data_IF_816180153849
#
_entry.id   IF_816180153849
#
_cell.length_a   1.000
_cell.length_b   1.000
_cell.length_c   1.000
_cell.angle_alpha   90.00
_cell.angle_beta   90.00
_cell.angle_gamma   90.00
#
_symmetry.space_group_name_H-M   'P 1'
#
loop_
_entity.id
_entity.type
_entity.pdbx_description
1 polymer ?
#
# COMPACT_ATOMS: atom_id res chain seq x y z
N UNK A 1 25.02 -85.58 -33.39
CA UNK A 1 24.12 -84.46 -34.02
C UNK A 1 25.32 -83.59 -34.95
N UNK A 2 24.30 -83.71 -36.35
CA UNK A 2 25.09 -83.16 -36.89
C UNK A 2 25.77 -81.78 -37.54
N UNK A 3 27.02 -81.69 -38.15
CA UNK A 3 27.80 -80.88 -38.05
C UNK A 3 26.57 -79.19 -38.83
N UNK A 4 25.87 -79.81 -39.14
CA UNK A 4 24.95 -78.75 -40.13
C UNK A 4 23.97 -78.14 -39.14
N UNK A 5 23.66 -78.84 -38.34
CA UNK A 5 22.31 -78.62 -36.78
C UNK A 5 23.13 -77.41 -35.84
N UNK A 6 24.43 -78.16 -35.58
CA UNK A 6 25.44 -76.59 -35.24
C UNK A 6 25.50 -75.42 -35.30
N UNK A 7 25.41 -75.69 -36.63
CA UNK A 7 25.46 -74.29 -37.62
C UNK A 7 24.50 -73.52 -37.81
N UNK A 8 23.11 -74.41 -38.20
CA UNK A 8 21.91 -73.58 -38.09
C UNK A 8 21.30 -73.02 -37.03
N UNK A 9 21.88 -73.73 -35.69
CA UNK A 9 21.64 -73.15 -34.18
C UNK A 9 22.29 -71.92 -34.36
N UNK A 10 23.95 -72.12 -34.32
CA UNK A 10 24.78 -71.00 -34.03
C UNK A 10 24.01 -69.64 -35.04
N UNK A 11 23.97 -69.88 -36.38
CA UNK A 11 23.12 -68.77 -37.22
C UNK A 11 22.08 -67.99 -36.24
N UNK A 12 21.13 -68.80 -36.02
CA UNK A 12 19.80 -68.52 -35.32
C UNK A 12 19.90 -67.47 -34.29
N UNK A 13 21.10 -67.95 -33.31
CA UNK A 13 21.54 -67.39 -32.09
C UNK A 13 21.89 -65.98 -32.40
N UNK A 14 22.91 -65.81 -33.46
CA UNK A 14 23.39 -64.61 -33.92
C UNK A 14 22.39 -63.97 -34.61
N UNK A 15 21.69 -64.13 -35.13
CA UNK A 15 20.36 -63.36 -35.69
C UNK A 15 19.49 -63.23 -34.50
N UNK A 16 19.23 -63.97 -33.51
CA UNK A 16 18.61 -63.61 -32.52
C UNK A 16 19.08 -62.15 -31.73
N UNK A 17 20.77 -62.58 -31.06
CA UNK A 17 21.28 -61.52 -30.55
C UNK A 17 21.77 -60.49 -31.90
N UNK A 18 21.62 -60.46 -33.00
CA UNK A 18 21.24 -59.17 -33.86
C UNK A 18 20.22 -58.29 -33.19
N UNK A 19 18.91 -58.96 -33.68
CA UNK A 19 17.66 -58.30 -33.49
C UNK A 19 17.25 -57.91 -32.47
N UNK A 20 17.97 -58.46 -31.20
CA UNK A 20 17.76 -57.90 -30.14
C UNK A 20 18.40 -56.41 -29.70
N UNK A 21 19.64 -56.36 -29.78
CA UNK A 21 20.43 -55.39 -30.57
C UNK A 21 19.90 -54.45 -31.30
N UNK A 22 19.80 -54.45 -32.31
CA UNK A 22 19.05 -53.34 -32.56
C UNK A 22 17.77 -52.87 -32.06
N UNK A 23 16.63 -53.77 -31.49
CA UNK A 23 15.73 -53.32 -30.27
C UNK A 23 15.46 -52.50 -29.51
N UNK A 24 17.24 -52.63 -28.92
CA UNK A 24 17.59 -52.10 -27.55
C UNK A 24 18.01 -50.67 -28.04
N UNK A 25 18.82 -51.04 -29.18
CA UNK A 25 19.32 -49.53 -29.88
C UNK A 25 18.17 -48.25 -29.94
N UNK A 26 17.40 -49.14 -30.91
CA UNK A 26 15.84 -48.03 -31.09
C UNK A 26 15.33 -47.53 -30.25
N UNK A 27 14.46 -49.00 -28.71
CA UNK A 27 14.31 -48.33 -27.31
C UNK A 27 15.04 -47.42 -26.88
N UNK A 28 16.39 -47.41 -27.08
CA UNK A 28 17.14 -46.04 -26.40
C UNK A 28 17.02 -44.76 -27.03
N UNK A 29 17.14 -45.20 -28.50
CA UNK A 29 16.69 -43.63 -29.53
C UNK A 29 15.91 -43.13 -28.83
N UNK A 30 14.76 -43.87 -28.76
CA UNK A 30 12.97 -43.36 -28.24
C UNK A 30 13.47 -42.52 -26.93
N UNK A 31 13.82 -43.46 -25.79
CA UNK A 31 13.74 -42.63 -24.59
C UNK A 31 14.76 -41.43 -24.81
N UNK A 32 15.69 -41.56 -25.36
CA UNK A 32 16.13 -40.04 -25.01
C UNK A 32 15.76 -38.90 -25.88
N UNK A 33 14.83 -39.30 -27.31
CA UNK A 33 14.08 -38.53 -27.46
C UNK A 33 13.14 -38.03 -26.66
N UNK A 34 12.10 -38.85 -25.87
CA UNK A 34 11.38 -38.49 -24.91
C UNK A 34 11.75 -38.18 -23.99
N UNK A 35 13.01 -38.13 -23.49
CA UNK A 35 14.04 -37.45 -22.24
C UNK A 35 13.97 -35.98 -23.03
N UNK A 36 14.56 -35.35 -24.31
CA UNK A 36 15.03 -34.42 -25.25
C UNK A 36 13.40 -33.65 -25.26
N UNK A 37 12.50 -34.07 -25.32
CA UNK A 37 10.96 -33.46 -25.89
C UNK A 37 10.76 -33.28 -24.41
N UNK A 38 10.88 -33.72 -22.78
CA UNK A 38 10.62 -33.40 -22.03
C UNK A 38 11.24 -32.49 -21.63
N UNK A 39 12.54 -32.36 -21.61
CA UNK A 39 13.37 -30.90 -20.76
C UNK A 39 13.14 -29.87 -21.76
N UNK A 40 12.53 -29.67 -22.88
CA UNK A 40 12.17 -28.66 -24.03
C UNK A 40 10.80 -28.03 -23.19
N UNK A 41 10.30 -29.48 -22.95
CA UNK A 41 8.87 -28.65 -21.93
C UNK A 41 9.37 -28.17 -20.72
N UNK A 42 9.99 -28.60 -19.89
CA UNK A 42 10.61 -28.54 -18.82
C UNK A 42 10.98 -26.50 -18.86
N UNK A 43 11.52 -26.39 -19.70
CA UNK A 43 12.65 -25.63 -20.01
C UNK A 43 11.70 -24.39 -20.76
N UNK A 44 10.18 -24.42 -21.22
CA UNK A 44 9.21 -23.68 -21.67
C UNK A 44 8.49 -23.92 -20.40
N UNK A 45 8.01 -24.51 -19.45
CA UNK A 45 7.48 -24.38 -18.15
C UNK A 45 8.18 -23.20 -17.52
N UNK A 46 9.09 -23.68 -17.38
CA UNK A 46 10.03 -22.57 -16.09
C UNK A 46 10.54 -21.12 -16.52
N UNK A 47 10.45 -21.02 -17.58
CA UNK A 47 10.62 -19.54 -18.37
C UNK A 47 9.20 -18.57 -18.17
N UNK A 48 7.82 -19.51 -18.38
CA UNK A 48 6.89 -18.86 -18.13
C UNK A 48 6.31 -18.81 -16.31
N UNK A 49 7.01 -19.61 -15.40
CA UNK A 49 6.98 -19.52 -14.40
C UNK A 49 7.36 -18.45 -14.08
N UNK A 50 8.73 -17.97 -14.23
CA UNK A 50 9.77 -16.73 -14.27
C UNK A 50 8.64 -15.39 -14.42
N UNK A 51 8.15 -15.48 -15.52
CA UNK A 51 7.44 -14.45 -16.39
C UNK A 51 5.77 -14.40 -15.66
N UNK A 52 5.25 -15.32 -14.87
CA UNK A 52 4.00 -15.41 -14.11
C UNK A 52 5.08 -14.62 -12.67
N UNK A 53 5.66 -15.27 -11.96
CA UNK A 53 5.86 -14.91 -10.83
C UNK A 53 6.24 -13.24 -10.98
N UNK A 54 7.29 -12.87 -11.91
CA UNK A 54 7.21 -11.06 -12.35
C UNK A 54 6.38 -10.36 -12.17
N UNK A 55 5.17 -10.75 -12.96
CA UNK A 55 3.92 -10.32 -13.50
C UNK A 55 2.94 -10.17 -12.07
N UNK A 56 3.00 -11.15 -11.59
CA UNK A 56 2.56 -10.93 -9.89
C UNK A 56 3.02 -10.33 -8.84
N UNK A 57 4.71 -10.49 -8.95
CA UNK A 57 5.33 -9.14 -7.78
C UNK A 57 4.58 -8.11 -8.39
N UNK A 58 4.92 -8.23 -9.69
CA UNK A 58 4.77 -6.73 -10.08
C UNK A 58 3.35 -5.84 -9.54
N UNK A 59 2.46 -6.96 -9.76
CA UNK A 59 0.87 -6.53 -9.45
C UNK A 59 0.50 -6.19 -8.00
N UNK A 60 1.14 -7.19 -7.32
CA UNK A 60 1.45 -7.13 -6.07
C UNK A 60 1.99 -5.79 -5.62
N UNK A 61 3.28 -5.53 -6.44
CA UNK A 61 4.27 -3.89 -5.80
C UNK A 61 2.94 -2.67 -6.19
N UNK A 62 2.17 -3.02 -6.76
CA UNK A 62 1.03 -2.02 -7.35
C UNK A 62 0.00 -1.82 -6.42
N UNK A 63 -0.98 -2.89 -6.63
CA UNK A 63 -1.56 -2.61 -5.45
C UNK A 63 -1.04 -2.46 -4.32
N UNK A 64 0.02 -2.83 -3.59
CA UNK A 64 0.53 -2.40 -2.16
C UNK A 64 0.96 -0.95 -2.16
N UNK A 65 1.39 -0.52 -3.35
CA UNK A 65 1.51 1.18 -3.51
C UNK A 65 0.30 1.87 -3.18
N UNK A 66 -0.86 1.37 -4.03
CA UNK A 66 -2.14 2.15 -3.84
C UNK A 66 -2.65 1.49 -2.08
N UNK A 67 -2.69 0.85 -1.72
CA UNK A 67 -2.74 0.92 -0.38
C UNK A 67 -2.76 2.04 0.25
N UNK A 68 -0.86 2.03 -0.02
CA UNK A 68 -0.38 2.65 1.11
C UNK A 68 -0.37 4.40 0.63
N UNK A 69 -0.87 4.65 -0.42
CA UNK A 69 -1.48 6.22 -0.83
C UNK A 69 -3.07 6.38 -0.54
N UNK A 70 -3.50 5.42 -0.49
CA UNK A 70 -4.96 5.55 0.09
C UNK A 70 -5.29 5.10 2.38
N UNK A 71 -4.19 4.93 2.15
CA UNK A 71 -4.23 5.20 4.41
C UNK A 71 -3.45 6.34 4.05
N UNK A 72 -2.83 7.22 3.40
CA UNK A 72 -2.95 9.41 4.19
C UNK A 72 -3.06 9.60 3.36
N UNK A 73 -4.38 9.83 3.76
CA UNK A 73 -5.08 11.03 3.23
C UNK A 73 -4.41 12.73 4.21
N UNK A 74 -3.60 13.04 3.04
CA UNK A 74 -2.78 14.94 4.27
C UNK A 74 -1.78 15.28 3.16
N UNK A 75 -2.14 16.55 3.26
CA UNK A 75 -0.54 17.45 2.52
C UNK A 75 -0.39 17.67 3.84
N UNK A 76 1.34 17.63 3.82
CA UNK A 76 2.58 17.58 4.71
C UNK A 76 3.15 18.76 4.42
N UNK A 77 3.47 18.98 5.75
CA UNK A 77 4.33 20.23 5.75
C UNK A 77 5.90 19.93 6.41
N UNK A 78 7.33 20.19 5.87
CA UNK A 78 8.51 19.71 6.48
C UNK A 78 8.54 20.40 7.49
N UNK A 79 8.68 19.77 8.78
CA UNK A 79 9.17 20.10 10.15
C UNK A 79 10.46 21.18 10.00
N UNK A 80 11.29 20.61 9.71
CA UNK A 80 12.24 21.22 9.58
C UNK A 80 12.17 22.59 9.04
N UNK A 81 11.61 22.63 7.77
CA UNK A 81 11.62 24.12 6.89
C UNK A 81 10.65 25.19 7.49
N UNK A 82 9.64 24.44 8.45
CA UNK A 82 8.79 25.85 9.14
C UNK A 82 9.45 26.16 10.20
N UNK A 83 10.06 25.20 10.89
CA UNK A 83 10.74 25.06 12.71
C UNK A 83 11.52 26.59 12.24
N UNK A 84 12.78 26.20 11.59
CA UNK A 84 13.65 27.16 10.70
C UNK A 84 13.30 28.85 10.42
N UNK A 85 12.01 28.08 9.93
CA UNK A 85 11.46 30.07 9.27
C UNK A 85 10.96 30.27 10.79
N UNK A 86 10.26 30.11 11.70
CA UNK A 86 9.48 30.49 12.33
C UNK A 86 11.12 31.03 13.22
N UNK A 87 12.08 30.14 13.89
CA UNK A 87 13.28 30.80 14.28
C UNK A 87 13.74 31.87 13.46
N UNK A 88 13.87 32.10 12.70
CA UNK A 88 14.37 32.99 11.59
C UNK A 88 13.61 34.27 11.82
N UNK A 89 12.38 34.37 11.80
CA UNK A 89 11.37 35.29 12.08
C UNK A 89 11.39 36.09 13.39
N UNK A 90 11.70 35.08 14.27
CA UNK A 90 11.94 35.77 16.11
C UNK A 90 13.49 35.89 16.20
N UNK A 91 13.94 35.54 15.72
CA UNK A 91 15.66 35.79 15.49
C UNK A 91 15.86 37.31 15.21
N UNK A 92 14.90 37.72 14.20
CA UNK A 92 14.76 38.89 13.22
C UNK A 92 13.65 39.65 14.52
N UNK A 93 13.37 39.50 15.61
CA UNK A 93 12.67 40.31 16.05
C UNK A 93 11.09 40.67 15.75
N UNK A 94 10.64 39.50 14.55
CA UNK A 94 9.60 39.39 14.01
C UNK A 94 8.24 38.95 14.74
N UNK A 95 7.06 39.63 14.64
CA UNK A 95 5.79 40.05 15.28
C UNK A 95 4.96 38.50 15.03
N UNK A 96 3.47 38.36 15.73
CA UNK A 96 3.15 37.51 15.87
C UNK A 96 2.62 37.13 14.36
N UNK A 97 2.50 38.15 13.56
CA UNK A 97 1.92 38.61 11.94
C UNK A 97 2.58 37.94 11.30
N UNK A 98 3.45 38.18 11.06
CA UNK A 98 4.60 37.67 10.26
C UNK A 98 5.03 36.31 10.55
N UNK A 99 4.91 35.79 11.60
CA UNK A 99 4.72 34.50 12.09
C UNK A 99 3.38 32.90 11.26
N UNK A 100 2.24 33.78 11.76
CA UNK A 100 0.84 33.27 11.32
C UNK A 100 1.43 33.32 9.96
N UNK A 101 1.65 34.91 8.79
CA UNK A 101 1.87 34.42 7.64
C UNK A 101 3.09 33.26 7.37
N UNK A 102 3.84 33.32 7.33
CA UNK A 102 5.06 32.44 7.47
C UNK A 102 4.43 31.34 7.33
N UNK A 103 4.15 30.48 8.63
CA UNK A 103 2.75 29.40 8.70
C UNK A 103 1.53 29.08 7.61
N UNK A 104 0.77 30.06 7.44
CA UNK A 104 -0.49 30.00 6.04
C UNK A 104 0.20 29.90 4.61
N UNK A 105 1.88 30.33 4.56
CA UNK A 105 2.06 30.31 3.11
C UNK A 105 3.01 28.82 3.06
N UNK A 106 2.96 28.35 3.75
CA UNK A 106 4.50 26.85 4.04
C UNK A 106 3.67 26.11 2.62
N UNK A 107 4.77 25.51 2.10
CA UNK A 107 4.51 24.32 0.68
C UNK A 107 4.34 23.30 0.92
N UNK A 108 3.40 22.87 0.62
CA UNK A 108 2.58 21.21 0.76
C UNK A 108 3.67 20.43 -0.31
N UNK A 109 4.42 19.58 0.45
CA UNK A 109 5.17 18.27 0.15
C UNK A 109 3.90 17.57 -0.47
N UNK A 110 4.22 16.46 -1.56
CA UNK A 110 3.17 15.60 -2.35
C UNK A 110 3.92 13.98 -1.14
N UNK A 111 2.15 13.31 -1.12
CA UNK A 111 2.15 11.90 -0.44
C UNK A 111 3.56 11.20 -1.27
N UNK A 112 3.72 11.23 -2.71
CA UNK A 112 4.86 10.38 -3.03
C UNK A 112 6.38 10.55 -2.10
N UNK A 113 6.64 11.80 -2.15
CA UNK A 113 7.26 11.71 -1.45
C UNK A 113 8.05 11.37 0.56
N UNK A 114 6.56 11.21 0.73
CA UNK A 114 6.37 10.65 2.30
C UNK A 114 6.90 9.08 1.95
N UNK A 115 6.51 8.27 1.13
CA UNK A 115 6.72 6.93 1.11
C UNK A 115 7.93 6.63 1.38
N UNK A 116 9.14 7.31 0.94
CA UNK A 116 10.43 7.01 0.56
C UNK A 116 11.19 7.67 2.36
N UNK A 117 9.98 8.71 2.67
CA UNK A 117 10.71 9.25 4.05
C UNK A 117 10.14 8.90 5.59
N UNK A 118 11.34 9.44 6.36
CA UNK A 118 10.22 9.65 7.78
C UNK A 118 9.21 10.08 8.19
N UNK A 119 7.96 9.60 8.38
CA UNK A 119 6.71 10.23 9.39
C UNK A 119 7.09 11.56 10.52
N UNK A 120 8.07 11.29 10.72
CA UNK A 120 8.38 11.95 11.94
C UNK A 120 8.68 13.05 11.30
N UNK A 121 9.19 13.24 10.28
CA UNK A 121 10.12 14.79 9.57
C UNK A 121 8.82 15.84 9.50
N UNK A 122 7.43 15.05 9.27
CA UNK A 122 6.63 16.01 8.75
C UNK A 122 5.48 16.39 9.98
N UNK A 123 4.89 17.39 9.35
CA UNK A 123 3.44 18.13 10.14
C UNK A 123 2.52 17.54 9.11
N UNK A 124 1.21 17.26 9.67
CA UNK A 124 0.31 17.16 8.92
C UNK A 124 -0.44 18.95 8.42
N UNK A 125 -0.85 19.17 7.62
CA UNK A 125 -1.34 20.59 7.20
C UNK A 125 -2.54 21.09 8.36
N UNK A 126 -3.02 20.13 8.74
CA UNK A 126 -4.17 20.73 9.47
C UNK A 126 -3.66 20.66 11.30
N UNK A 127 -2.39 20.63 11.37
CA UNK A 127 -1.52 21.36 12.62
C UNK A 127 -2.10 22.74 13.41
N UNK A 128 -2.05 22.49 14.42
CA UNK A 128 -2.22 24.02 14.94
C UNK A 128 -0.93 24.83 15.24
N UNK A 129 -0.97 26.37 15.06
CA UNK A 129 0.64 26.73 15.04
C UNK A 129 0.90 26.65 16.66
N UNK A 130 -0.25 26.78 17.36
CA UNK A 130 0.28 26.91 19.31
C UNK A 130 0.96 25.56 19.14
N UNK A 131 0.64 24.43 18.19
CA UNK A 131 2.11 22.78 18.40
C UNK A 131 2.83 23.07 18.22
N UNK A 132 3.13 23.82 16.83
CA UNK A 132 4.27 24.43 15.82
C UNK A 132 4.75 24.95 16.93
N UNK A 133 4.66 26.00 17.74
CA UNK A 133 5.23 27.01 18.58
C UNK A 133 5.80 25.99 19.78
N UNK A 134 4.88 25.35 20.28
CA UNK A 134 5.37 24.12 21.42
C UNK A 134 6.68 23.29 21.10
N UNK A 135 6.62 22.83 20.04
CA UNK A 135 7.81 22.09 19.08
C UNK A 135 9.24 22.91 19.33
N UNK A 136 8.52 24.33 18.64
CA UNK A 136 9.91 25.08 18.59
C UNK A 136 10.46 25.49 19.64
N UNK A 137 9.74 25.66 20.62
CA UNK A 137 9.83 26.16 22.34
C UNK A 137 10.58 24.70 22.90
N UNK A 138 10.47 23.56 22.32
CA UNK A 138 11.65 22.49 23.20
C UNK A 138 12.56 22.52 22.53
N UNK A 139 12.14 22.48 21.01
CA UNK A 139 13.58 22.09 20.47
C UNK A 139 14.64 23.65 20.90
N UNK A 140 14.06 24.86 21.49
CA UNK A 140 15.30 25.46 21.77
C UNK A 140 15.78 25.27 22.75
N UNK A 141 14.90 25.07 23.68
CA UNK A 141 15.58 24.15 25.22
C UNK A 141 16.46 23.14 25.53
N UNK A 142 16.11 22.26 23.81
CA UNK A 142 17.49 20.65 23.92
C UNK A 142 18.58 21.06 23.05
N UNK A 143 18.32 22.36 22.29
CA UNK A 143 19.75 23.09 21.42
C UNK A 143 20.13 24.35 22.45
N UNK A 144 19.82 24.81 23.59
CA UNK A 144 20.26 26.01 24.85
C UNK A 144 20.16 26.61 23.55
N UNK A 145 19.20 27.12 23.35
CA UNK A 145 19.03 28.48 22.52
C UNK A 145 18.81 29.55 23.44
N UNK A 146 19.62 29.82 24.29
CA UNK A 146 18.75 31.26 25.82
C UNK A 146 18.59 32.39 24.78
N UNK A 147 18.74 32.68 23.77
CA UNK A 147 18.37 34.04 23.50
C UNK A 147 17.12 34.00 22.68
N UNK A 148 16.70 32.98 21.95
CA UNK A 148 15.67 32.60 21.56
C UNK A 148 14.63 32.54 22.43
N UNK A 149 14.91 31.56 23.51
CA UNK A 149 13.51 31.22 24.27
C UNK A 149 12.79 32.65 25.09
N UNK A 150 13.54 33.79 25.57
CA UNK A 150 12.87 35.50 26.06
C UNK A 150 12.02 35.98 24.56
N UNK A 151 12.13 35.93 23.74
CA UNK A 151 11.60 36.20 22.35
C UNK A 151 10.41 35.58 22.19
N UNK A 152 10.80 34.24 22.22
CA UNK A 152 9.59 33.10 21.92
C UNK A 152 8.23 33.65 22.90
N UNK A 153 9.00 33.11 24.21
CA UNK A 153 7.61 33.19 24.92
C UNK A 153 6.42 34.14 25.20
N UNK A 154 6.36 35.56 25.12
CA UNK A 154 5.82 36.31 25.00
C UNK A 154 4.79 36.31 23.94
N UNK A 155 5.47 35.90 22.48
CA UNK A 155 4.65 35.40 21.40
C UNK A 155 3.70 34.24 21.11
N UNK A 156 4.49 33.38 21.80
CA UNK A 156 3.49 32.09 22.19
C UNK A 156 2.00 32.85 22.99
N UNK A 157 2.39 33.37 24.64
CA UNK A 157 1.22 33.67 25.47
C UNK A 157 0.69 34.78 24.56
N UNK A 158 0.92 35.60 23.66
CA UNK A 158 -0.01 36.90 22.91
C UNK A 158 -1.10 35.32 22.12
N UNK A 159 -0.40 34.67 21.20
CA UNK A 159 -1.17 33.54 20.47
C UNK A 159 -2.03 32.65 21.19
N UNK A 160 -2.15 32.54 22.55
CA UNK A 160 -2.64 31.81 22.98
C UNK A 160 -4.20 32.24 23.95
N UNK A 161 -3.29 33.71 24.42
CA UNK A 161 -4.25 34.83 24.60
C UNK A 161 -5.54 34.92 23.30
N UNK A 162 -4.94 35.28 22.34
CA UNK A 162 -6.36 35.40 20.72
C UNK A 162 -6.45 34.95 20.73
N UNK A 163 -5.90 33.42 20.51
CA UNK A 163 -6.58 32.07 20.06
C UNK A 163 -6.52 31.03 20.83
N UNK A 164 -7.33 30.55 21.65
CA UNK A 164 -7.59 29.46 23.11
C UNK A 164 -7.83 28.39 22.45
N UNK A 165 -8.36 28.77 21.55
CA UNK A 165 -9.02 27.50 20.68
C UNK A 165 -8.27 26.66 19.61
N UNK A 166 -7.25 26.99 19.47
CA UNK A 166 -6.57 27.03 18.24
C UNK A 166 -6.62 25.34 17.78
N UNK A 167 -6.16 24.68 19.01
CA UNK A 167 -6.41 23.40 18.81
C UNK A 167 -7.55 22.47 18.85
N UNK A 168 -8.29 23.11 18.39
CA UNK A 168 -9.93 22.47 18.79
C UNK A 168 -10.01 22.00 17.38
N UNK A 169 -11.23 21.40 16.79
CA UNK A 169 -11.75 21.47 15.58
C UNK A 169 -12.64 22.07 15.36
N UNK A 170 -13.44 22.54 13.90
CA UNK A 170 -13.93 23.93 13.95
C UNK A 170 -15.21 23.86 14.52
N UNK A 171 -15.70 22.57 14.33
CA UNK A 171 -16.70 22.59 15.38
C UNK A 171 -16.99 23.11 16.69
N UNK A 172 -15.86 22.15 17.27
CA UNK A 172 -15.64 21.69 18.60
C UNK A 172 -15.41 24.06 19.27
N UNK A 173 -14.75 24.72 18.28
CA UNK A 173 -14.03 25.61 18.98
C UNK A 173 -15.37 26.65 18.62
N UNK A 174 -16.28 26.46 17.73
CA UNK A 174 -17.62 27.20 17.77
C UNK A 174 -18.20 27.09 19.07
N UNK A 175 -18.30 26.15 19.55
CA UNK A 175 -18.95 25.75 20.67
C UNK A 175 -18.25 26.90 21.98
N UNK A 176 -16.55 26.37 22.04
CA UNK A 176 -16.17 27.24 22.95
C UNK A 176 -16.31 29.18 22.79
N UNK A 177 -16.12 29.25 21.50
CA UNK A 177 -15.92 30.71 21.22
C UNK A 177 -17.70 31.09 21.74
N UNK A 178 -18.40 30.34 21.38
CA UNK A 178 -19.94 31.00 21.70
C UNK A 178 -19.87 31.02 23.17
N UNK A 179 -19.15 29.99 24.02
CA UNK A 179 -19.03 30.63 25.60
C UNK A 179 -18.71 31.30 25.86
N UNK A 180 -17.23 31.65 25.51
CA UNK A 180 -16.28 32.91 25.69
C UNK A 180 -17.77 34.39 25.13
N UNK A 181 -18.19 34.40 24.33
CA UNK A 181 -18.83 35.11 23.55
C UNK A 181 -20.01 35.69 24.54
N UNK A 182 -20.72 34.63 24.81
CA UNK A 182 -21.88 34.66 26.04
C UNK A 182 -21.38 34.35 27.45
N UNK A 183 -20.85 34.67 27.43
CA UNK A 183 -19.71 34.68 29.28
C UNK A 183 -19.31 36.30 29.03
N UNK A 184 -18.81 36.54 28.28
CA UNK A 184 -18.44 38.19 28.33
C UNK A 184 -17.44 38.66 29.50
N UNK A 185 -18.61 39.05 30.92
CA UNK A 185 -17.46 39.43 31.86
C UNK A 185 -17.26 38.66 32.65
N UNK A 186 -17.74 37.50 32.73
CA UNK A 186 -17.46 36.08 33.61
C UNK A 186 -16.61 35.24 32.60
N UNK A 187 -16.69 35.38 31.55
CA UNK A 187 -15.14 34.14 31.06
C UNK A 187 -13.88 34.18 32.02
N UNK A 188 -13.29 35.44 31.94
CA UNK A 188 -12.18 35.42 32.96
C UNK A 188 -11.69 34.43 34.27
N UNK A 189 -12.79 34.42 34.75
CA UNK A 189 -13.61 33.77 36.27
C UNK A 189 -13.19 32.37 36.01
N UNK A 190 -14.19 31.67 34.56
CA UNK A 190 -13.97 29.96 34.29
C UNK A 190 -12.91 29.91 32.98
N UNK A 191 -11.87 30.76 32.93
CA UNK A 191 -10.77 30.52 31.71
C UNK A 191 -9.89 29.79 31.64
N UNK A 192 -9.33 29.66 32.93
CA UNK A 192 -8.86 28.50 33.05
C UNK A 192 -9.44 27.02 33.39
N UNK A 193 -10.67 26.98 33.89
CA UNK A 193 -11.33 25.80 33.61
C UNK A 193 -11.61 25.45 31.96
N UNK A 194 -12.23 26.50 31.43
CA UNK A 194 -11.96 26.35 29.81
C UNK A 194 -10.63 25.89 29.28
N UNK A 195 -9.51 26.61 29.47
CA UNK A 195 -8.23 25.99 29.14
C UNK A 195 -8.26 24.51 29.25
N UNK A 196 -8.58 24.03 30.35
CA UNK A 196 -8.04 23.08 30.32
C UNK A 196 -8.68 22.03 30.03
N UNK A 197 -9.80 22.00 30.01
CA UNK A 197 -10.92 21.37 29.35
C UNK A 197 -10.65 21.13 27.92
N UNK A 198 -10.04 22.77 27.17
CA UNK A 198 -9.70 22.55 25.55
C UNK A 198 -8.77 21.88 25.42
N UNK A 199 -8.00 21.67 25.93
CA UNK A 199 -6.41 20.85 26.04
C UNK A 199 -6.50 19.49 26.63
N UNK A 200 -7.57 18.84 27.10
CA UNK A 200 -8.41 17.66 27.78
C UNK A 200 -8.78 17.30 26.59
N UNK A 201 -9.83 17.47 25.55
CA UNK A 201 -10.70 17.70 24.29
C UNK A 201 -9.78 17.68 23.10
N UNK A 202 -8.66 18.50 23.48
CA UNK A 202 -7.13 18.34 22.53
C UNK A 202 -6.34 16.71 22.20
N UNK A 203 -6.39 16.56 23.93
CA UNK A 203 -5.99 15.05 23.74
C UNK A 203 -6.46 13.94 23.50
N UNK A 204 -7.99 14.03 23.86
CA UNK A 204 -8.82 12.87 23.30
C UNK A 204 -8.89 13.27 21.78
N UNK A 205 -8.97 14.09 21.11
CA UNK A 205 -9.10 14.06 19.74
C UNK A 205 -7.48 13.69 19.02
N UNK A 206 -6.81 13.58 19.66
CA UNK A 206 -5.65 13.16 19.00
C UNK A 206 -5.28 11.22 19.26
N UNK A 207 -5.97 11.07 20.27
CA UNK A 207 -6.28 9.69 20.64
C UNK A 207 -7.31 8.87 19.94
N UNK A 208 -8.27 9.39 19.43
CA UNK A 208 -9.02 8.89 18.79
C UNK A 208 -8.73 9.00 16.87
N UNK A 209 -7.85 10.28 16.75
CA UNK A 209 -7.33 9.93 16.02
C UNK A 209 -6.08 8.86 15.18
N UNK A 210 -5.52 8.35 16.32
CA UNK A 210 -4.55 7.45 16.32
C UNK A 210 -5.53 6.27 16.34
N UNK A 211 -6.30 6.01 17.39
CA UNK A 211 -7.44 4.67 16.92
C UNK A 211 -8.10 4.81 15.34
N UNK A 212 -8.49 5.90 14.64
CA UNK A 212 -9.24 5.28 13.69
C UNK A 212 -7.83 5.32 12.44
N UNK A 213 -7.02 6.23 12.90
CA UNK A 213 -5.35 5.66 11.77
C UNK A 213 -5.57 4.05 12.01
N UNK A 214 -5.40 3.47 13.02
CA UNK A 214 -5.03 2.23 13.61
C UNK A 214 -6.48 1.21 12.67
N UNK A 215 -7.68 1.61 13.09
CA UNK A 215 -8.72 0.81 12.63
C UNK A 215 -8.66 0.93 10.64
N UNK A 216 -8.10 2.14 10.42
CA UNK A 216 -8.51 1.90 8.82
C UNK A 216 -6.83 1.19 8.62
N UNK A 217 -5.56 1.20 8.92
CA UNK A 217 -4.69 0.14 8.67
C UNK A 217 -5.20 -1.55 8.95
N UNK A 218 -5.99 -1.63 9.98
CA UNK A 218 -6.31 -2.77 10.15
C UNK A 218 -7.64 -3.24 8.96
N UNK A 219 -8.34 -2.56 9.19
CA UNK A 219 -8.85 -2.48 7.20
C UNK A 219 -8.45 -2.85 6.37
N UNK A 220 -7.87 -1.74 5.82
CA UNK A 220 -6.66 -2.47 4.73
C UNK A 220 -6.08 -3.37 4.66
N UNK A 221 -5.55 -4.01 5.37
CA UNK A 221 -4.67 -5.23 6.02
C UNK A 221 -5.89 -6.71 5.91
N UNK A 222 -6.76 -6.77 6.24
CA UNK A 222 -7.50 -7.64 6.12
C UNK A 222 -8.29 -7.31 4.63
N UNK A 223 -8.73 -6.35 3.65
CA UNK A 223 -8.68 -6.87 2.29
C UNK A 223 -7.66 -7.20 1.61
N UNK A 224 -6.09 -6.60 2.04
CA UNK A 224 -5.21 -7.26 1.03
C UNK A 224 -5.14 -8.62 1.63
N UNK A 225 -5.21 -8.99 3.36
CA UNK A 225 -5.05 -10.99 3.31
C UNK A 225 -6.18 -11.62 2.04
N UNK A 226 -7.59 -11.04 2.30
CA UNK A 226 -8.66 -11.71 1.20
C UNK A 226 -8.09 -11.90 -0.53
N UNK A 227 -7.47 -10.49 -0.57
CA UNK A 227 -6.39 -10.65 -2.07
C UNK A 227 -5.71 -12.02 -1.75
N UNK A 228 -4.33 -11.83 -1.22
CA UNK A 228 -3.74 -12.93 -0.86
C UNK A 228 -3.95 -14.05 -1.28
N UNK A 229 -5.20 -14.63 0.01
CA UNK A 229 -5.99 -16.02 0.17
C UNK A 229 -6.34 -16.19 -1.44
N UNK A 230 -7.30 -15.22 -2.53
CA UNK A 230 -7.73 -15.33 -3.78
C UNK A 230 -6.16 -15.85 -4.66
N UNK A 231 -5.10 -14.58 -4.14
CA UNK A 231 -3.73 -15.23 -5.35
C UNK A 231 -3.98 -16.70 -4.81
N UNK A 232 -2.81 -16.89 -3.96
CA UNK A 232 -2.82 -18.03 -3.14
C UNK A 232 -3.44 -19.55 -4.06
N UNK A 233 -5.38 -19.25 -3.70
CA UNK A 233 -6.20 -20.25 -4.02
C UNK A 233 -6.24 -19.98 -5.19
N UNK A 234 -6.48 -19.38 -6.53
CA UNK A 234 -6.01 -19.34 -7.86
C UNK A 234 -5.27 -19.73 -8.34
N UNK A 235 -3.92 -19.62 -7.72
CA UNK A 235 -2.52 -20.34 -8.31
C UNK A 235 -2.52 -21.88 -7.69
N UNK A 236 -3.04 -22.17 -6.66
CA UNK A 236 -3.08 -23.54 -6.37
C UNK A 236 -4.01 -24.21 -7.30
N UNK A 237 -5.54 -24.22 -7.73
CA UNK A 237 -5.65 -24.51 -8.49
C UNK A 237 -5.64 -24.54 -9.98
N UNK A 238 -4.99 -23.45 -9.80
CA UNK A 238 -4.12 -23.70 -12.00
C UNK A 238 -2.94 -24.80 -11.55
N UNK A 239 -2.34 -24.69 -10.49
CA UNK A 239 -0.91 -25.65 -10.57
C UNK A 239 -1.49 -27.30 -10.16
N UNK A 240 -2.52 -27.34 -9.95
CA UNK A 240 -2.89 -28.72 -9.31
C UNK A 240 -4.24 -29.44 -10.47
N UNK A 241 -4.76 -28.54 -11.14
CA UNK A 241 -5.64 -29.24 -12.11
C UNK A 241 -5.77 -28.36 -13.23
N UNK A 242 -5.19 -28.17 -14.31
CA UNK A 242 -4.89 -27.84 -15.68
C UNK A 242 -6.05 -28.34 -16.36
N UNK A 243 -6.28 -29.29 -16.49
CA UNK A 243 -7.83 -29.69 -17.58
C UNK A 243 -8.80 -29.19 -16.75
N UNK A 244 -9.01 -29.41 -15.46
CA UNK A 244 -10.35 -28.51 -14.71
C UNK A 244 -10.40 -27.37 -15.57
N UNK A 245 -9.43 -26.43 -15.56
CA UNK A 245 -9.65 -25.04 -16.19
C UNK A 245 -10.19 -24.88 -17.07
N UNK A 246 -9.17 -25.50 -17.72
CA UNK A 246 -9.69 -25.46 -19.55
C UNK A 246 -10.85 -26.13 -19.67
N UNK A 247 -11.43 -27.44 -19.13
CA UNK A 247 -13.23 -27.30 -19.02
C UNK A 247 -13.57 -26.53 -19.06
N UNK A 248 -13.54 -25.65 -17.60
CA UNK A 248 -14.52 -24.30 -17.19
C UNK A 248 -14.79 -23.39 -18.30
N UNK A 249 -12.73 -22.81 -18.63
CA UNK A 249 -13.23 -22.01 -19.64
C UNK A 249 -13.61 -22.25 -21.08
N UNK A 250 -13.63 -23.16 -21.59
CA UNK A 250 -13.92 -23.54 -22.87
C UNK A 250 -15.59 -23.57 -22.92
N UNK A 251 -16.04 -24.04 -21.60
CA UNK A 251 -17.66 -24.22 -21.19
C UNK A 251 -17.77 -22.95 -21.07
N UNK A 252 -16.94 -21.95 -20.17
CA UNK A 252 -18.10 -20.76 -20.26
C UNK A 252 -17.57 -19.33 -21.49
N UNK A 253 -16.74 -20.17 -22.69
CA UNK A 253 -16.61 -19.50 -23.64
C UNK A 253 -17.54 -19.94 -24.78
N UNK A 254 -18.01 -21.45 -24.96
CA UNK A 254 -18.90 -22.06 -25.36
C UNK A 254 -20.67 -21.46 -24.91
N UNK A 255 -20.75 -21.27 -24.06
CA UNK A 255 -22.19 -20.96 -23.53
C UNK A 255 -22.27 -18.98 -24.03
N UNK A 256 -21.37 -18.51 -24.15
CA UNK A 256 -21.07 -16.90 -24.60
C UNK A 256 -21.30 -16.96 -26.18
N UNK A 257 -20.93 -18.67 -26.74
CA UNK A 257 -21.46 -18.40 -28.88
C UNK A 257 -22.38 -19.07 -28.63
N UNK A 258 -23.10 -19.88 -27.91
CA UNK A 258 -24.83 -20.75 -27.82
C UNK A 258 -25.78 -19.62 -27.69
N UNK A 259 -25.36 -18.43 -26.89
CA UNK A 259 -26.58 -17.43 -26.70
C UNK A 259 -26.43 -16.19 -27.79
N UNK A 260 -25.73 -16.20 -28.89
CA UNK A 260 -25.12 -15.46 -29.87
C UNK A 260 -26.16 -16.67 -30.87
N UNK A 261 -25.93 -17.98 -30.96
CA UNK A 261 -26.43 -18.57 -32.46
C UNK A 261 -28.05 -18.54 -32.40
N UNK A 262 -28.82 -18.42 -30.84
CA UNK A 262 -30.00 -18.81 -30.52
C UNK A 262 -30.62 -17.13 -31.00
N UNK A 263 -30.07 -16.41 -30.74
CA UNK A 263 -30.40 -14.73 -30.85
C UNK A 263 -30.29 -14.57 -32.68
N UNK A 264 -29.73 -15.29 -33.48
CA UNK A 264 -29.43 -15.49 -35.00
C UNK A 264 -30.62 -16.16 -35.62
N UNK A 265 -31.00 -16.78 -34.89
CA UNK A 265 -32.42 -18.13 -35.80
C UNK A 265 -33.50 -17.43 -35.12
N UNK A 266 -34.01 -16.65 -33.95
CA UNK A 266 -35.17 -16.15 -34.00
C UNK A 266 -35.94 -14.96 -34.90
N UNK A 267 -35.04 -14.41 -35.77
CA UNK A 267 -34.97 -13.18 -36.54
C UNK A 267 -35.46 -13.86 -37.60
N UNK A 268 -35.01 -15.17 -38.03
CA UNK A 268 -36.03 -15.45 -39.13
C UNK A 268 -37.22 -15.98 -39.48
N UNK A 269 -37.97 -16.13 -38.90
CA UNK A 269 -39.39 -16.49 -38.11
C UNK A 269 -40.44 -15.45 -37.34
N UNK A 270 -40.44 -14.34 -38.52
CA UNK A 270 -41.27 -13.73 -38.35
C UNK A 270 -41.58 -12.81 -39.67
N UNK A 271 -42.22 -13.37 -40.94
CA UNK A 271 -42.61 -12.85 -41.69
C UNK A 271 -43.35 -13.94 -42.90
N UNK A 272 -44.62 -14.68 -42.75
CA UNK A 272 -45.26 -15.09 -43.42
C UNK A 272 -47.09 -15.65 -43.08
#
# INVERSE_FOLDING_TARGET
MSAKEEFEENEELLNKNRSYSEFKKLRHRELLYQKAMLQRLEAKKRSYTWVLAALTAGLFSAIFSLVTVSLEDGRYIDKESLQRDIVTIVSNNGDLRAIKQSFANQSTISELKLILSSKSSYYPKTIALSSVLDDVRVQAFIKNEKELLPKLEPLIKEYEEINPFDKLQIGQKDYFENIRIKTEGTYPKIKNDINNLVDELHQKNLLVNEYLSDSKMSFWISIFAVFLSLMIGGYQIYSGRPEALRKTLIGLVDVSSEDEEQASNKKNQSDS
#
